data_IF_563845090932
#
_entry.id   IF_563845090932
#
_cell.length_a   1.000
_cell.length_b   1.000
_cell.length_c   1.000
_cell.angle_alpha   90.00
_cell.angle_beta   90.00
_cell.angle_gamma   90.00
#
_symmetry.space_group_name_H-M   'P 1'
#
loop_
_entity.id
_entity.type
_entity.pdbx_description
1 polymer ?
#
# COMPACT_ATOMS: atom_id res chain seq x y z
N UNK A 1 -14.22 28.83 1.27
CA UNK A 1 -13.10 27.30 1.47
C UNK A 1 -14.45 26.01 1.29
N UNK A 2 -13.90 25.48 0.26
CA UNK A 2 -15.28 23.92 0.13
C UNK A 2 -14.05 23.10 1.06
N UNK A 3 -15.51 22.59 1.93
CA UNK A 3 -15.67 21.46 2.79
C UNK A 3 -15.16 20.24 2.01
N UNK A 4 -14.06 19.55 1.93
CA UNK A 4 -14.37 17.68 1.10
C UNK A 4 -14.52 17.37 2.24
N UNK A 5 -16.11 16.93 2.00
CA UNK A 5 -16.24 15.52 2.95
C UNK A 5 -15.82 15.08 2.88
N UNK A 6 -14.84 13.84 4.01
CA UNK A 6 -14.76 12.49 4.00
C UNK A 6 -15.58 11.56 3.27
N UNK A 7 -15.19 10.48 2.70
CA UNK A 7 -16.12 9.78 1.79
C UNK A 7 -16.66 8.93 3.27
N UNK A 8 -17.86 8.52 3.09
CA UNK A 8 -18.74 8.36 3.87
C UNK A 8 -18.32 6.69 3.99
N UNK A 9 -17.88 6.29 5.33
CA UNK A 9 -17.52 4.94 5.71
C UNK A 9 -18.23 4.04 5.31
N UNK A 10 -17.97 3.15 4.49
CA UNK A 10 -19.10 1.64 4.46
C UNK A 10 -18.79 0.63 5.23
N UNK A 11 -20.23 0.21 6.06
CA UNK A 11 -20.28 -0.79 7.43
C UNK A 11 -20.31 -1.77 5.96
N UNK A 12 -19.00 -2.69 6.21
CA UNK A 12 -18.55 -3.88 6.02
C UNK A 12 -19.19 -5.04 6.63
N UNK A 13 -19.85 -6.16 6.12
CA UNK A 13 -20.04 -7.02 6.98
C UNK A 13 -19.06 -8.04 7.66
N UNK A 14 -18.52 -8.25 8.62
CA UNK A 14 -17.37 -8.51 9.49
C UNK A 14 -17.37 -10.05 9.18
N UNK A 15 -16.10 -10.80 8.73
CA UNK A 15 -15.86 -11.60 8.41
C UNK A 15 -15.96 -12.60 9.97
N UNK A 16 -16.09 -14.10 9.62
CA UNK A 16 -16.39 -14.51 10.99
C UNK A 16 -14.77 -15.07 11.67
N UNK A 17 -14.75 -14.62 12.75
CA UNK A 17 -13.30 -14.54 13.73
C UNK A 17 -12.96 -16.16 14.15
N UNK A 18 -14.00 -16.99 13.70
CA UNK A 18 -13.49 -18.63 14.10
C UNK A 18 -12.66 -18.84 12.94
N UNK A 19 -12.96 -18.64 11.17
CA UNK A 19 -11.79 -18.88 10.57
C UNK A 19 -10.89 -18.00 10.19
N UNK A 20 -10.74 -16.68 10.79
CA UNK A 20 -9.43 -16.70 11.04
C UNK A 20 -8.65 -16.66 12.05
N UNK A 21 -9.26 -17.13 13.07
CA UNK A 21 -8.16 -17.97 13.95
C UNK A 21 -8.14 -19.18 13.30
N UNK A 22 -8.63 -20.29 12.76
CA UNK A 22 -8.52 -21.23 11.96
C UNK A 22 -7.39 -20.64 10.90
N UNK A 23 -7.38 -19.92 10.16
CA UNK A 23 -6.12 -19.98 9.42
C UNK A 23 -4.89 -19.52 10.17
N UNK A 24 -5.10 -18.90 10.88
CA UNK A 24 -3.75 -18.79 11.71
C UNK A 24 -3.45 -19.58 12.31
N UNK A 25 -3.73 -20.65 12.73
CA UNK A 25 -3.67 -21.86 13.27
C UNK A 25 -2.73 -22.79 11.95
N UNK A 26 -3.59 -22.92 10.98
CA UNK A 26 -2.78 -23.46 9.95
C UNK A 26 -1.47 -23.08 9.44
N UNK A 27 -1.38 -22.13 8.95
CA UNK A 27 0.10 -21.18 9.02
C UNK A 27 0.85 -21.62 9.92
N UNK A 28 0.70 -21.40 11.42
CA UNK A 28 1.57 -22.12 12.47
C UNK A 28 1.55 -23.65 12.10
N UNK A 29 0.74 -24.63 11.92
CA UNK A 29 0.99 -25.98 11.73
C UNK A 29 1.96 -25.95 10.52
N UNK A 30 2.07 -25.24 8.95
CA UNK A 30 2.95 -25.12 8.31
C UNK A 30 4.52 -24.91 8.72
N UNK A 31 4.38 -23.72 9.47
CA UNK A 31 6.37 -23.93 10.26
C UNK A 31 6.76 -24.90 10.75
N UNK A 32 5.84 -25.79 11.76
CA UNK A 32 6.85 -27.35 12.01
C UNK A 32 7.05 -28.17 10.55
N UNK A 33 6.07 -28.04 9.32
CA UNK A 33 6.28 -28.99 8.37
C UNK A 33 7.62 -28.45 7.22
N UNK A 34 7.80 -26.85 7.49
CA UNK A 34 8.76 -26.30 6.81
C UNK A 34 10.07 -26.31 7.42
N UNK A 35 10.43 -26.97 8.70
CA UNK A 35 10.99 -27.40 9.35
C UNK A 35 12.00 -28.72 9.28
N UNK A 36 11.09 -29.47 8.90
CA UNK A 36 11.29 -30.59 7.98
C UNK A 36 11.76 -30.96 6.97
N UNK A 37 11.20 -30.03 5.96
CA UNK A 37 10.94 -30.23 4.29
C UNK A 37 11.00 -28.92 3.61
N UNK A 38 12.20 -29.22 3.09
CA UNK A 38 12.60 -27.68 2.01
C UNK A 38 11.78 -27.53 1.39
N UNK A 39 10.91 -28.24 0.39
CA UNK A 39 9.82 -28.03 -0.61
C UNK A 39 8.55 -27.14 0.55
N UNK A 40 8.17 -27.93 1.61
CA UNK A 40 7.72 -27.15 2.56
C UNK A 40 7.69 -25.56 2.50
N UNK A 41 9.00 -25.34 2.90
CA UNK A 41 9.65 -24.28 3.29
C UNK A 41 9.60 -23.27 2.07
N UNK A 42 9.67 -23.66 0.96
CA UNK A 42 9.99 -23.03 -0.54
C UNK A 42 8.20 -22.67 -0.66
N UNK A 43 7.20 -23.61 0.06
CA UNK A 43 5.86 -22.96 -0.52
C UNK A 43 5.64 -21.84 0.58
N UNK A 44 5.93 -22.67 1.71
CA UNK A 44 5.71 -21.00 3.04
C UNK A 44 6.46 -19.78 2.36
N UNK A 45 7.75 -19.63 1.84
CA UNK A 45 8.14 -18.58 1.10
C UNK A 45 6.92 -17.81 0.19
N UNK A 46 6.44 -18.86 -0.72
CA UNK A 46 5.87 -18.12 -1.38
C UNK A 46 4.42 -17.40 -1.09
N UNK A 47 3.86 -18.28 -0.01
CA UNK A 47 2.87 -17.88 0.64
C UNK A 47 2.98 -16.67 1.75
N UNK A 48 4.00 -16.24 1.87
CA UNK A 48 4.69 -15.05 2.71
C UNK A 48 4.55 -14.21 1.80
N UNK A 49 4.85 -14.30 0.29
CA UNK A 49 5.00 -13.21 -0.56
C UNK A 49 3.58 -13.03 -1.02
N UNK A 50 2.97 -13.83 -1.09
CA UNK A 50 1.19 -13.45 -1.62
C UNK A 50 0.65 -13.16 -0.08
N UNK A 51 0.96 -13.30 1.55
CA UNK A 51 0.06 -12.59 2.59
C UNK A 51 0.57 -11.02 2.03
N UNK A 52 1.92 -10.79 1.91
CA UNK A 52 2.12 -9.55 1.75
C UNK A 52 1.45 -8.90 0.78
N UNK A 53 1.11 -9.34 -0.44
CA UNK A 53 0.09 -9.15 -1.49
C UNK A 53 -0.72 -8.55 -1.12
N UNK A 54 -1.29 -9.24 -0.23
CA UNK A 54 -2.83 -9.39 0.60
C UNK A 54 -2.94 -8.27 1.25
N UNK A 55 -1.75 -8.43 2.43
CA UNK A 55 -2.01 -7.05 3.49
C UNK A 55 -1.74 -5.30 3.10
N UNK A 56 -1.22 -5.61 1.69
CA UNK A 56 -0.50 -4.21 0.70
C UNK A 56 -2.16 -4.18 0.35
N UNK A 57 -2.77 -5.07 -0.66
CA UNK A 57 -3.82 -4.62 -1.03
C UNK A 57 -5.32 -4.28 0.02
N UNK A 58 -5.06 -5.13 0.93
CA UNK A 58 -6.23 -4.61 2.47
C UNK A 58 -5.72 -2.96 2.55
N UNK A 59 -4.71 -2.79 2.71
CA UNK A 59 -4.07 -1.37 3.48
C UNK A 59 -5.03 -0.55 2.74
N UNK A 60 -5.02 -0.84 0.81
CA UNK A 60 -5.10 -0.18 0.04
C UNK A 60 -6.65 0.52 -0.10
N UNK A 61 -7.23 -0.74 0.39
CA UNK A 61 -8.71 -0.98 0.14
C UNK A 61 -9.19 -0.10 1.52
N UNK A 62 -8.80 -0.23 2.62
CA UNK A 62 -8.90 0.44 3.67
C UNK A 62 -9.00 2.20 3.47
N UNK A 63 -7.99 2.45 2.62
CA UNK A 63 -7.47 3.58 2.28
C UNK A 63 -8.39 3.67 1.49
N UNK A 64 -8.62 4.07 0.51
CA UNK A 64 -9.39 4.29 -0.94
C UNK A 64 -10.50 3.84 -1.26
N UNK A 65 -10.82 2.25 -0.40
CA UNK A 65 -12.75 2.23 -1.17
C UNK A 65 -13.44 2.45 0.22
N UNK A 66 -12.93 2.60 1.62
CA UNK A 66 -13.27 2.34 2.77
C UNK A 66 -13.16 3.78 3.40
N UNK A 67 -12.59 4.86 2.82
CA UNK A 67 -11.92 5.74 3.27
C UNK A 67 -11.23 5.99 4.51
N UNK A 68 -10.32 5.22 4.77
CA UNK A 68 -9.84 5.82 6.30
C UNK A 68 -8.31 6.28 5.73
N UNK A 69 -8.09 7.13 6.41
CA UNK A 69 -6.84 8.02 6.14
C UNK A 69 -5.61 7.45 6.41
N UNK A 70 -4.56 7.42 5.76
CA UNK A 70 -3.42 6.39 6.08
C UNK A 70 -2.78 6.62 7.46
N UNK A 71 -3.31 7.68 8.14
CA UNK A 71 -2.64 8.20 9.54
C UNK A 71 -3.76 7.63 10.79
N UNK A 72 -5.10 7.19 10.37
CA UNK A 72 -5.90 6.25 10.93
C UNK A 72 -5.85 5.23 10.91
N UNK A 73 -5.03 4.42 9.93
CA UNK A 73 -4.95 3.30 9.86
C UNK A 73 -3.88 3.16 10.55
N UNK A 74 -2.19 3.51 10.19
CA UNK A 74 -1.26 3.84 11.03
C UNK A 74 -1.33 3.66 12.67
N UNK A 75 -2.27 4.47 13.23
CA UNK A 75 -2.91 4.18 14.58
C UNK A 75 -3.61 3.53 15.61
N UNK A 76 -4.50 2.87 14.42
CA UNK A 76 -5.27 2.35 14.50
C UNK A 76 -4.16 0.46 14.53
N UNK A 77 -3.47 0.07 13.97
CA UNK A 77 -2.47 -0.43 13.79
C UNK A 77 -1.76 -0.79 15.41
N UNK A 78 -0.95 0.92 15.62
CA UNK A 78 -0.79 1.03 16.52
C UNK A 78 -1.05 0.01 17.97
N UNK A 79 -2.71 0.48 18.32
CA UNK A 79 -2.61 0.29 18.99
C UNK A 79 -3.02 -1.38 19.19
N UNK A 80 -3.23 -1.87 18.00
CA UNK A 80 -2.98 -3.21 17.68
C UNK A 80 -1.43 -3.88 18.40
N UNK A 81 -0.70 -2.77 18.26
CA UNK A 81 0.81 -3.20 18.45
C UNK A 81 1.69 -3.42 17.26
N UNK A 82 1.62 -2.54 16.21
CA UNK A 82 2.18 -3.10 15.21
C UNK A 82 2.72 -1.71 15.16
N UNK A 83 4.26 -1.51 15.35
CA UNK A 83 4.89 0.31 14.62
C UNK A 83 4.13 0.34 13.11
N UNK A 84 3.58 1.55 12.89
CA UNK A 84 3.64 2.02 11.37
C UNK A 84 3.22 3.53 11.80
N UNK A 85 4.34 4.27 10.87
CA UNK A 85 4.36 5.82 11.26
C UNK A 85 3.25 5.75 9.61
N UNK A 86 2.64 7.19 9.80
CA UNK A 86 2.04 7.98 8.80
C UNK A 86 3.37 7.75 7.61
N UNK A 87 3.95 8.23 7.79
CA UNK A 87 5.42 8.04 6.34
C UNK A 87 5.72 6.70 5.54
N UNK A 88 5.56 5.49 6.60
CA UNK A 88 5.80 4.26 6.67
C UNK A 88 4.52 4.02 6.12
N UNK A 89 3.21 4.34 6.16
CA UNK A 89 1.86 3.88 5.50
C UNK A 89 1.44 4.55 4.45
N UNK A 90 2.20 5.89 3.86
CA UNK A 90 1.99 6.30 2.32
C UNK A 90 3.38 5.74 2.01
N UNK A 91 4.77 5.58 2.12
CA UNK A 91 5.46 4.75 1.74
C UNK A 91 4.94 3.51 1.46
N UNK A 92 4.38 2.52 1.92
CA UNK A 92 3.60 1.04 1.51
C UNK A 92 2.12 1.10 1.07
N UNK A 93 1.23 1.87 1.13
CA UNK A 93 -0.29 1.91 0.50
C UNK A 93 -0.57 3.13 0.09
N UNK A 94 0.15 4.32 0.12
CA UNK A 94 -0.10 5.49 -0.87
C UNK A 94 -0.15 4.97 -2.53
N UNK A 95 -0.96 5.90 -3.26
CA UNK A 95 -1.47 6.09 -4.35
C UNK A 95 -0.08 5.65 -5.08
N UNK A 96 1.00 6.36 -5.43
CA UNK A 96 2.09 6.04 -5.83
C UNK A 96 2.79 4.78 -5.43
N UNK A 97 3.06 4.28 -4.00
CA UNK A 97 3.50 2.88 -4.19
C UNK A 97 2.39 1.87 -4.64
N UNK A 98 0.90 1.78 -4.35
CA UNK A 98 0.27 1.01 -4.68
C UNK A 98 0.00 0.84 -6.73
N UNK A 99 -0.05 2.05 -6.82
CA UNK A 99 0.16 1.93 -8.59
C UNK A 99 1.02 1.26 -8.97
N UNK A 100 2.81 1.10 -8.03
CA UNK A 100 3.30 0.59 -8.77
C UNK A 100 3.31 -1.45 -8.37
N UNK A 101 3.43 -1.38 -6.98
CA UNK A 101 2.66 -3.00 -6.40
C UNK A 101 1.96 -3.51 -7.31
N UNK A 102 0.79 -3.07 -7.48
CA UNK A 102 -0.76 -3.50 -7.44
C UNK A 102 -0.34 -3.75 -9.64
N UNK A 103 0.05 -2.91 -10.58
CA UNK A 103 0.24 -2.72 -11.58
C UNK A 103 -1.50 -2.47 -12.01
N UNK A 104 -1.73 -1.60 -11.06
CA UNK A 104 -3.19 -0.67 -11.37
C UNK A 104 -3.29 0.35 -12.35
N UNK A 105 -3.57 0.25 -13.64
CA UNK A 105 -3.32 0.83 -15.11
C UNK A 105 -3.72 2.15 -15.26
N UNK A 106 -4.81 2.54 -14.55
CA UNK A 106 -5.44 4.20 -14.28
C UNK A 106 -4.92 4.44 -13.57
N UNK A 107 -3.68 4.37 -12.30
CA UNK A 107 -3.42 5.25 -11.37
C UNK A 107 -1.58 4.81 -12.09
N UNK A 108 -1.09 3.81 -12.26
CA UNK A 108 0.45 4.40 -13.28
C UNK A 108 0.16 5.15 -14.05
N UNK A 109 -0.92 5.45 -15.08
CA UNK A 109 -0.72 5.88 -15.99
C UNK A 109 -0.65 7.46 -15.22
N UNK A 110 -1.89 7.70 -14.17
CA UNK A 110 -1.29 9.23 -13.79
C UNK A 110 -0.45 9.70 -13.51
N UNK A 111 0.45 8.27 -12.75
CA UNK A 111 1.53 9.03 -12.13
C UNK A 111 2.98 9.16 -13.23
N UNK A 112 3.01 8.52 -14.15
CA UNK A 112 3.70 8.86 -15.08
C UNK A 112 3.46 10.33 -15.85
N UNK A 113 2.31 10.28 -16.05
CA UNK A 113 1.65 11.74 -16.80
C UNK A 113 2.65 13.13 -15.30
N UNK A 114 2.32 12.71 -14.01
CA UNK A 114 2.36 13.66 -13.29
C UNK A 114 4.12 13.87 -13.59
N UNK A 115 4.96 12.48 -13.62
CA UNK A 115 5.81 12.60 -13.12
C UNK A 115 6.68 13.60 -14.52
N UNK A 116 6.31 13.24 -16.04
CA UNK A 116 6.34 13.86 -17.38
C UNK A 116 6.19 15.42 -17.33
N UNK A 117 4.91 15.66 -16.68
CA UNK A 117 4.72 17.04 -16.26
C UNK A 117 5.95 17.82 -15.59
N UNK A 118 6.25 17.40 -14.60
CA UNK A 118 7.42 18.20 -13.36
C UNK A 118 8.58 17.92 -14.21
N UNK A 119 9.00 17.14 -15.03
CA UNK A 119 10.27 17.17 -15.62
C UNK A 119 10.22 18.03 -17.04
N UNK A 120 8.60 18.35 -17.17
CA UNK A 120 8.58 19.48 -18.57
C UNK A 120 8.76 20.50 -17.82
N UNK A 121 8.44 20.82 -16.91
CA UNK A 121 8.30 22.06 -16.02
C UNK A 121 9.85 22.50 -15.68
N UNK A 122 10.57 21.54 -14.99
CA UNK A 122 11.82 21.89 -14.81
C UNK A 122 13.01 21.86 -16.21
N UNK A 123 12.51 21.10 -17.11
CA UNK A 123 13.11 21.61 -18.01
C UNK A 123 13.34 22.99 -18.57
N UNK A 124 11.83 23.27 -19.37
CA UNK A 124 11.65 24.61 -19.86
C UNK A 124 12.55 25.48 -18.77
N UNK A 125 12.35 25.41 -17.16
CA UNK A 125 13.19 26.53 -16.09
C UNK A 125 14.19 26.40 -16.35
N UNK A 126 15.29 25.12 -16.19
CA UNK A 126 16.81 25.28 -16.66
C UNK A 126 17.17 26.13 -18.11
N UNK A 127 16.24 26.07 -19.00
CA UNK A 127 16.39 26.01 -20.19
C UNK A 127 16.36 28.17 -20.29
N UNK A 128 14.94 28.71 -19.60
CA UNK A 128 15.15 29.61 -19.58
C UNK A 128 16.37 30.52 -18.29
N UNK A 129 16.86 29.61 -17.61
CA UNK A 129 18.05 30.13 -16.99
C UNK A 129 19.31 30.12 -17.86
N UNK A 130 19.37 29.78 -18.73
CA UNK A 130 20.30 29.25 -19.48
C UNK A 130 20.17 30.51 -20.40
N UNK A 131 19.28 30.64 -21.16
CA UNK A 131 19.25 32.25 -21.76
C UNK A 131 19.23 33.40 -21.30
N UNK A 132 19.15 33.64 -19.69
CA UNK A 132 19.09 34.35 -18.77
C UNK A 132 20.76 34.54 -18.75
N UNK A 133 21.43 33.69 -18.71
CA UNK A 133 23.28 33.86 -18.63
C UNK A 133 23.81 33.95 -19.85
N UNK A 134 23.14 33.36 -20.44
CA UNK A 134 23.98 34.05 -22.45
C UNK A 134 24.03 35.42 -22.81
N UNK A 135 23.20 36.40 -21.76
CA UNK A 135 23.24 37.61 -22.43
C UNK A 135 24.14 38.61 -20.91
#
# INVERSE_FOLDING_TARGET
MAKHAAPKRRKQPIEDDEYAKFLGRAILGMERRASENPEALAYFLTLQEELKTAIDRAGYRLHVENGWSLQEIATQLGYAGHSMSRQNAVKRWGPSAMARKLGIPSITKKINERRDAIRAHVGDELAARRARKAV
#
